data_IF_871852734263
#
_entry.id   IF_871852734263
#
_cell.length_a   1.000
_cell.length_b   1.000
_cell.length_c   1.000
_cell.angle_alpha   90.00
_cell.angle_beta   90.00
_cell.angle_gamma   90.00
#
_symmetry.space_group_name_H-M   'P 1'
#
loop_
_entity.id
_entity.type
_entity.pdbx_description
1 polymer ?
#
# COMPACT_ATOMS: atom_id res chain seq x y z
N UNK A 1 -5.61 5.59 0.65
CA UNK A 1 -4.44 6.29 1.62
C UNK A 1 -3.06 5.40 0.89
N UNK A 2 -1.88 6.00 0.84
CA UNK A 2 -0.28 5.64 0.11
C UNK A 2 0.27 5.74 1.28
N UNK A 3 0.76 4.56 1.99
CA UNK A 3 1.73 4.84 3.17
C UNK A 3 2.95 3.88 3.35
N UNK A 4 3.97 3.71 4.30
CA UNK A 4 4.65 2.99 4.43
C UNK A 4 4.81 2.45 5.71
N UNK A 5 3.67 2.72 6.81
CA UNK A 5 3.57 2.81 8.41
C UNK A 5 2.17 2.05 8.39
N UNK A 6 2.60 1.13 8.84
CA UNK A 6 1.70 -0.44 9.65
C UNK A 6 0.45 0.98 10.41
N UNK A 7 0.69 1.26 11.52
CA UNK A 7 -0.37 2.62 12.04
C UNK A 7 -1.49 3.09 10.83
N UNK A 8 -0.73 3.70 10.48
CA UNK A 8 -1.29 4.93 9.50
C UNK A 8 -2.46 3.92 7.94
N UNK A 9 -1.91 2.68 7.63
CA UNK A 9 -2.28 1.34 7.00
C UNK A 9 -3.85 0.85 8.09
N UNK A 10 -3.53 0.22 9.63
CA UNK A 10 -4.44 0.29 10.24
C UNK A 10 -5.29 1.00 10.38
N UNK A 11 -5.00 2.66 10.52
CA UNK A 11 -5.89 3.56 10.58
C UNK A 11 -7.08 3.95 9.55
N UNK A 12 -6.48 3.59 8.43
CA UNK A 12 -7.36 3.61 6.94
C UNK A 12 -8.42 2.12 6.74
N UNK A 13 -7.64 1.05 7.14
CA UNK A 13 -8.00 -0.36 7.00
C UNK A 13 -9.52 -0.43 7.86
N UNK A 14 -9.62 0.53 9.11
CA UNK A 14 -10.24 0.35 10.47
C UNK A 14 -11.20 1.31 9.95
N UNK A 15 -11.38 2.43 9.28
CA UNK A 15 -12.10 3.29 8.88
C UNK A 15 -13.11 2.76 7.43
N UNK A 16 -12.87 1.48 6.68
CA UNK A 16 -13.10 1.11 5.63
C UNK A 16 -12.78 1.70 4.32
N UNK A 17 -11.96 2.70 4.78
CA UNK A 17 -10.73 3.35 3.63
C UNK A 17 -9.69 1.67 2.67
N UNK A 18 -10.16 2.17 1.15
CA UNK A 18 -8.41 1.79 0.66
C UNK A 18 -7.16 1.90 1.00
N UNK A 19 -6.72 0.93 0.77
CA UNK A 19 -5.23 0.77 1.52
C UNK A 19 -4.54 0.61 0.55
N UNK A 20 -3.52 0.96 0.01
CA UNK A 20 -2.26 0.82 -0.68
C UNK A 20 -0.83 0.73 -0.29
N UNK A 21 -0.38 0.17 0.18
CA UNK A 21 0.98 0.07 0.35
C UNK A 21 2.08 -0.21 -0.36
N UNK A 22 3.01 1.21 -0.25
CA UNK A 22 4.09 1.50 -1.19
C UNK A 22 5.53 1.12 -0.45
N UNK A 23 6.34 0.19 -0.74
CA UNK A 23 7.44 0.10 -0.34
C UNK A 23 8.32 0.86 0.09
N UNK A 24 9.03 1.34 0.99
CA UNK A 24 9.99 2.08 1.02
C UNK A 24 11.50 1.52 1.64
N UNK A 25 12.13 1.60 2.37
CA UNK A 25 13.90 0.98 2.88
C UNK A 25 14.04 -0.31 3.36
N UNK A 26 12.33 -1.10 3.76
CA UNK A 26 12.25 -2.46 4.77
C UNK A 26 11.42 -2.98 3.98
N UNK A 27 11.45 -4.46 3.88
CA UNK A 27 10.75 -5.07 3.59
C UNK A 27 9.71 -5.37 4.53
N UNK A 28 8.30 -5.23 3.94
CA UNK A 28 6.52 -5.04 4.71
C UNK A 28 6.89 -6.29 5.36
N UNK A 29 6.28 -6.63 6.87
CA UNK A 29 6.07 -7.68 7.46
C UNK A 29 4.87 -8.76 7.13
N UNK A 30 4.19 -9.35 7.41
CA UNK A 30 3.61 -9.89 7.02
C UNK A 30 1.98 -9.50 7.46
N UNK A 31 2.02 -8.89 8.67
CA UNK A 31 0.66 -7.79 9.32
C UNK A 31 0.36 -6.86 8.37
N UNK A 32 1.14 -6.16 8.13
CA UNK A 32 1.00 -5.08 7.30
C UNK A 32 0.58 -5.67 6.08
N UNK A 33 0.65 -6.65 5.42
CA UNK A 33 0.69 -7.08 3.64
C UNK A 33 -1.24 -7.23 4.13
N UNK A 34 -1.32 -8.08 5.23
CA UNK A 34 -2.54 -8.57 5.30
C UNK A 34 -3.60 -7.92 5.08
N UNK A 35 -3.28 -6.18 5.68
CA UNK A 35 -3.92 -5.25 6.03
C UNK A 35 -4.13 -3.89 4.66
N UNK A 36 -3.29 -4.44 3.89
CA UNK A 36 -2.93 -3.50 2.69
C UNK A 36 -3.76 -3.94 1.56
N UNK A 37 -4.78 -3.48 0.82
CA UNK A 37 -5.50 -3.89 -0.37
C UNK A 37 -5.13 -4.00 -1.82
N UNK A 38 -3.29 -3.47 -1.66
CA UNK A 38 -2.74 -3.95 -2.96
C UNK A 38 -1.13 -3.26 -2.00
N UNK A 39 -0.52 -3.40 -2.85
CA UNK A 39 1.08 -3.37 -2.64
C UNK A 39 1.61 -3.27 -3.48
N UNK A 40 2.48 -1.85 -3.79
CA UNK A 40 3.60 -1.84 -4.77
C UNK A 40 4.98 -1.55 -4.60
N UNK A 41 6.19 -1.80 -5.04
CA UNK A 41 7.52 -2.03 -4.72
C UNK A 41 7.92 -0.49 -4.86
N UNK A 42 7.15 0.18 -5.71
CA UNK A 42 7.42 1.80 -5.69
C UNK A 42 6.51 2.17 -6.26
N UNK A 43 6.36 3.85 -6.30
CA UNK A 43 5.26 4.59 -6.66
C UNK A 43 4.96 4.78 -8.28
N UNK A 44 6.50 4.26 -8.67
CA UNK A 44 6.55 4.18 -10.38
C UNK A 44 6.16 3.03 -11.05
N UNK A 45 5.97 1.48 -9.73
CA UNK A 45 5.12 0.66 -10.42
C UNK A 45 3.24 0.87 -10.27
N UNK A 46 2.86 1.92 -9.35
CA UNK A 46 1.67 1.88 -9.14
C UNK A 46 1.63 2.85 -10.83
N UNK A 47 2.02 4.12 -10.80
CA UNK A 47 1.81 4.75 -11.96
C UNK A 47 1.88 3.99 -13.71
N UNK A 48 2.76 3.31 -13.37
CA UNK A 48 3.39 1.87 -14.18
C UNK A 48 1.77 1.05 -14.72
N UNK A 49 1.53 0.95 -13.45
CA UNK A 49 0.45 -0.28 -13.71
C UNK A 49 -1.28 0.85 -14.06
N UNK A 50 -1.36 2.13 -13.27
CA UNK A 50 -2.58 3.22 -13.93
C UNK A 50 -1.84 3.22 -15.88
N UNK A 51 -1.32 3.52 -16.20
CA UNK A 51 -1.01 3.81 -17.26
C UNK A 51 -1.42 2.29 -18.18
N UNK A 52 -1.22 1.47 -17.90
CA UNK A 52 -1.85 -0.19 -18.99
C UNK A 52 -3.01 -0.45 -18.35
N UNK A 53 -4.44 0.38 -17.91
CA UNK A 53 -5.50 0.43 -17.43
C UNK A 53 -6.05 1.36 -18.23
N UNK A 54 -5.45 2.03 -19.22
CA UNK A 54 -5.78 2.59 -20.22
C UNK A 54 -5.83 2.27 -21.34
#
# INVERSE_FOLDING_TARGET
MFEDSENVLRSAHDANGVTILIRNMKEPNPNILEIAGYYFESMDDFQNMLKKST
#
